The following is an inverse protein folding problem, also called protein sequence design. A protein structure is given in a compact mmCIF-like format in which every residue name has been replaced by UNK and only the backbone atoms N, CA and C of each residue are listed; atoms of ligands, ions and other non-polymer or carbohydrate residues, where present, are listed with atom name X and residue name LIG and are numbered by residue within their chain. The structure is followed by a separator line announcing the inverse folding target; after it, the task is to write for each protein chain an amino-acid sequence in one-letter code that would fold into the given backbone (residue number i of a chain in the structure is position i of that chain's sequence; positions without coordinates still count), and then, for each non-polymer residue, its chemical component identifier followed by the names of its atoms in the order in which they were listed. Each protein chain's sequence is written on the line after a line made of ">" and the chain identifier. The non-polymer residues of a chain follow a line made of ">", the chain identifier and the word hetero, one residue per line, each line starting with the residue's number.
data_IF_078132360019
#
_entry.id   IF_078132360019
#
_cell.length_a   1.000
_cell.length_b   1.000
_cell.length_c   1.000
_cell.angle_alpha   90.00
_cell.angle_beta   90.00
_cell.angle_gamma   90.00
#
_symmetry.space_group_name_H-M   'P 1'
#
loop_
_entity.id
_entity.type
_entity.pdbx_description
1 polymer ?
#
# COMPACT_ATOMS: atom_id res chain seq x y z
N UNK A 1 12.75 27.99 -64.53
CA UNK A 1 12.52 29.58 -64.27
C UNK A 1 13.72 29.89 -63.03
N UNK A 2 14.79 30.56 -63.06
CA UNK A 2 15.34 31.62 -62.42
C UNK A 2 14.99 31.77 -61.17
N UNK A 3 16.21 31.71 -60.88
CA UNK A 3 17.44 32.67 -60.17
C UNK A 3 16.83 32.84 -58.75
N UNK A 4 18.27 32.84 -57.44
CA UNK A 4 19.78 33.39 -57.10
C UNK A 4 19.57 33.99 -56.61
N UNK A 5 20.46 34.27 -55.62
CA UNK A 5 21.07 35.53 -54.77
C UNK A 5 20.63 36.46 -53.74
N UNK A 6 20.86 36.87 -52.49
CA UNK A 6 22.34 36.45 -51.60
C UNK A 6 22.29 37.51 -50.73
N UNK A 7 22.82 37.16 -49.53
CA UNK A 7 23.67 37.66 -48.55
C UNK A 7 23.82 39.19 -48.53
N UNK A 8 24.21 39.14 -46.99
CA UNK A 8 24.70 40.18 -45.68
C UNK A 8 24.49 41.68 -46.07
N UNK A 9 24.62 42.53 -44.82
CA UNK A 9 25.64 42.47 -43.70
C UNK A 9 25.49 43.72 -42.82
N UNK A 10 25.84 43.56 -41.33
CA UNK A 10 26.49 44.41 -40.56
C UNK A 10 25.46 45.88 -40.37
N UNK A 11 25.18 46.08 -38.92
CA UNK A 11 26.08 46.34 -37.90
C UNK A 11 26.62 47.44 -37.40
N UNK A 12 26.00 48.38 -36.51
CA UNK A 12 26.75 49.54 -34.99
C UNK A 12 25.66 49.97 -34.17
N UNK A 13 26.33 49.33 -32.89
CA UNK A 13 27.15 50.15 -31.40
C UNK A 13 26.60 51.57 -31.18
N UNK A 14 26.02 51.25 -29.73
CA UNK A 14 26.43 51.61 -28.73
C UNK A 14 26.54 52.91 -27.73
N UNK A 15 26.34 53.39 -27.05
CA UNK A 15 27.00 53.84 -25.48
C UNK A 15 25.62 54.51 -24.98
N UNK A 16 25.73 54.37 -23.29
CA UNK A 16 25.17 55.00 -22.51
C UNK A 16 25.53 56.04 -21.39
N UNK A 17 24.59 56.88 -20.61
CA UNK A 17 24.86 58.35 -19.79
C UNK A 17 24.18 57.89 -18.53
N UNK A 18 24.46 58.02 -17.18
CA UNK A 18 23.66 57.71 -16.16
C UNK A 18 23.95 59.10 -15.54
N UNK A 19 23.18 59.06 -14.22
CA UNK A 19 23.02 59.99 -13.19
C UNK A 19 21.45 60.49 -12.48
N UNK A 20 21.07 59.98 -11.98
CA UNK A 20 21.05 60.21 -10.15
C UNK A 20 20.26 61.37 -9.98
N UNK A 21 19.05 61.08 -8.97
CA UNK A 21 19.07 61.72 -7.63
C UNK A 21 18.44 61.17 -6.82
N UNK A 22 18.50 61.14 -5.33
CA UNK A 22 17.77 60.81 -4.34
C UNK A 22 17.34 61.37 -3.46
N UNK A 23 16.21 61.14 -2.98
CA UNK A 23 15.14 61.39 -1.37
C UNK A 23 14.53 60.33 -1.01
N UNK A 24 15.07 60.59 0.46
CA UNK A 24 14.33 58.88 1.59
C UNK A 24 12.82 59.85 1.65
N UNK A 25 12.17 58.78 2.28
CA UNK A 25 11.11 58.84 3.11
C UNK A 25 11.54 57.39 4.28
N UNK A 26 11.81 57.69 5.58
CA UNK A 26 11.70 56.46 6.66
C UNK A 26 10.10 56.11 6.95
N UNK A 27 10.14 55.09 7.82
CA UNK A 27 9.01 54.59 8.61
C UNK A 27 7.45 54.50 8.13
N UNK A 28 7.08 53.13 8.28
CA UNK A 28 6.09 52.68 9.13
C UNK A 28 6.33 51.00 9.16
N UNK A 29 6.49 50.51 10.49
CA UNK A 29 6.41 49.20 10.47
C UNK A 29 4.97 49.34 11.27
N UNK A 30 4.67 48.36 10.59
CA UNK A 30 2.93 47.66 11.10
C UNK A 30 3.51 46.54 11.50
N UNK A 31 3.73 46.44 12.76
CA UNK A 31 3.46 45.49 13.50
C UNK A 31 2.26 44.41 13.53
N UNK A 32 2.15 43.23 13.07
CA UNK A 32 1.49 41.98 13.08
C UNK A 32 2.37 40.34 13.58
N UNK A 33 2.55 40.27 14.65
CA UNK A 33 2.58 39.13 15.18
C UNK A 33 1.70 37.97 14.69
N UNK A 34 1.82 37.58 13.69
CA UNK A 34 1.06 35.92 13.72
C UNK A 34 1.91 34.74 14.20
N UNK A 35 2.00 34.54 15.11
CA UNK A 35 2.43 33.24 15.33
C UNK A 35 1.84 32.29 14.89
N UNK A 36 1.84 31.29 13.53
CA UNK A 36 1.72 30.21 13.30
C UNK A 36 2.97 29.56 13.17
N UNK A 37 3.53 29.22 14.02
CA UNK A 37 4.99 28.50 13.73
C UNK A 37 4.18 26.82 13.40
N UNK A 38 3.36 26.67 12.13
CA UNK A 38 3.87 25.11 11.46
C UNK A 38 5.03 24.59 11.59
N UNK A 39 5.12 23.81 13.00
CA UNK A 39 6.26 23.23 12.77
C UNK A 39 6.31 22.08 11.34
N UNK A 40 7.49 22.41 10.76
CA UNK A 40 7.72 21.86 9.37
C UNK A 40 7.45 20.01 9.56
N UNK A 41 6.76 19.42 8.67
CA UNK A 41 6.71 17.70 9.91
C UNK A 41 8.64 17.53 9.24
N UNK A 42 9.12 17.19 10.51
CA UNK A 42 10.48 16.48 10.17
C UNK A 42 9.92 15.41 9.24
N UNK A 43 10.32 15.61 8.30
CA UNK A 43 10.93 14.70 6.70
C UNK A 43 11.09 13.32 6.65
N UNK A 44 10.52 12.58 7.05
CA UNK A 44 10.73 11.07 7.07
C UNK A 44 12.04 10.55 7.12
N UNK A 45 13.24 9.34 7.65
CA UNK A 45 13.96 9.04 6.74
C UNK A 45 13.77 8.33 5.80
N UNK A 46 15.04 8.15 4.76
CA UNK A 46 15.08 7.30 3.71
C UNK A 46 14.91 5.96 4.10
N UNK A 47 14.01 5.43 3.19
CA UNK A 47 14.20 3.77 3.44
C UNK A 47 15.89 3.68 2.42
N UNK A 48 16.56 2.45 3.64
CA UNK A 48 17.67 2.17 3.11
C UNK A 48 18.03 0.70 3.59
N UNK A 49 19.02 -0.20 2.47
CA UNK A 49 19.59 -1.14 3.28
C UNK A 49 20.35 -1.22 4.49
N UNK A 50 20.20 -2.29 5.16
CA UNK A 50 20.87 -2.57 6.54
C UNK A 50 22.43 -2.06 6.62
N UNK A 51 23.58 -2.59 7.40
CA UNK A 51 24.74 -2.62 7.01
C UNK A 51 25.07 -3.79 6.12
N UNK A 52 24.44 -5.29 6.40
CA UNK A 52 24.66 -6.15 6.11
C UNK A 52 24.46 -6.09 4.09
N UNK A 53 23.95 -5.09 3.66
CA UNK A 53 23.42 -4.75 2.40
C UNK A 53 22.64 -5.72 2.00
N UNK A 54 21.57 -5.96 3.50
CA UNK A 54 20.25 -6.67 3.26
C UNK A 54 18.83 -5.83 3.35
N UNK A 55 17.38 -6.11 2.85
CA UNK A 55 16.45 -4.98 3.27
C UNK A 55 15.75 -6.08 3.25
N UNK A 56 14.42 -6.22 4.51
CA UNK A 56 13.74 -7.45 4.46
C UNK A 56 12.45 -6.58 5.28
N UNK A 57 10.89 -7.41 4.11
CA UNK A 57 10.27 -6.42 4.08
C UNK A 57 9.10 -8.37 4.69
N UNK A 58 8.07 -7.42 6.07
CA UNK A 58 7.24 -8.44 6.15
C UNK A 58 5.76 -8.22 5.43
N UNK A 59 5.24 -8.91 4.17
CA UNK A 59 3.77 -8.42 3.69
C UNK A 59 2.62 -9.21 4.55
N UNK A 60 1.60 -8.62 5.76
CA UNK A 60 0.82 -8.19 5.85
C UNK A 60 -0.22 -8.67 5.22
N UNK A 61 -1.12 -9.18 4.79
CA UNK A 61 -2.56 -9.04 4.13
C UNK A 61 -3.43 -10.19 4.79
N UNK A 62 -4.74 -9.42 4.24
CA UNK A 62 -5.89 -9.88 4.39
C UNK A 62 -6.12 -10.16 6.29
N UNK A 63 -6.49 -8.54 6.90
CA UNK A 63 -5.99 -8.78 8.30
C UNK A 63 -7.19 -8.82 9.06
N UNK A 64 -8.82 -8.27 7.89
CA UNK A 64 -10.10 -8.50 8.28
C UNK A 64 -10.23 -7.73 9.84
N UNK A 65 -9.81 -6.38 10.18
CA UNK A 65 -10.05 -6.40 11.62
C UNK A 65 -11.65 -5.57 11.42
N UNK A 66 -12.00 -5.71 12.71
CA UNK A 66 -13.55 -5.61 13.19
C UNK A 66 -14.50 -6.17 12.32
N UNK A 67 -14.58 -7.49 11.49
CA UNK A 67 -15.48 -8.38 11.54
C UNK A 67 -16.55 -8.67 12.70
N UNK A 68 -17.77 -8.68 12.40
CA UNK A 68 -18.64 -9.07 13.70
C UNK A 68 -18.38 -8.80 14.96
N UNK A 69 -18.24 -7.29 14.45
CA UNK A 69 -17.75 -6.14 16.00
C UNK A 69 -18.75 -6.24 17.13
N UNK A 70 -19.73 -6.46 16.73
CA UNK A 70 -21.27 -6.82 18.15
C UNK A 70 -21.09 -8.07 18.47
N UNK A 71 -19.95 -9.09 18.45
CA UNK A 71 -20.18 -10.61 18.95
C UNK A 71 -18.80 -10.09 19.62
N UNK A 72 -18.99 -11.19 20.25
CA UNK A 72 -17.65 -11.57 21.35
C UNK A 72 -16.28 -12.29 20.29
N UNK A 73 -16.73 -12.80 19.37
CA UNK A 73 -15.82 -13.67 18.45
C UNK A 73 -14.93 -12.69 17.39
N UNK A 74 -15.71 -11.62 17.10
CA UNK A 74 -14.89 -10.60 16.21
C UNK A 74 -13.55 -9.79 16.97
N UNK A 75 -14.01 -9.12 17.79
CA UNK A 75 -12.73 -9.42 19.21
C UNK A 75 -11.60 -10.13 19.65
N UNK A 76 -12.29 -11.41 19.77
CA UNK A 76 -11.22 -12.21 19.29
C UNK A 76 -10.50 -12.56 18.04
N UNK A 77 -11.08 -12.39 16.80
CA UNK A 77 -10.65 -12.92 15.90
C UNK A 77 -9.05 -11.36 15.80
N UNK A 78 -9.75 -9.97 15.80
CA UNK A 78 -8.75 -9.23 15.92
C UNK A 78 -7.24 -9.60 16.89
N UNK A 79 -7.70 -10.03 18.52
CA UNK A 79 -6.99 -10.18 19.24
C UNK A 79 -5.59 -11.56 18.63
N UNK A 80 -6.41 -12.42 17.81
CA UNK A 80 -5.72 -13.69 17.28
C UNK A 80 -4.85 -12.59 15.97
N UNK A 81 -5.04 -11.96 15.16
CA UNK A 81 -4.59 -10.94 14.05
C UNK A 81 -3.31 -10.25 14.73
N UNK A 82 -3.76 -9.86 16.20
CA UNK A 82 -2.39 -8.96 17.03
C UNK A 82 -1.42 -10.03 17.58
N UNK A 83 -2.13 -11.39 17.80
CA UNK A 83 -0.79 -12.40 18.14
C UNK A 83 0.16 -12.99 17.10
N UNK A 84 -0.03 -12.98 15.73
CA UNK A 84 0.48 -13.71 14.79
C UNK A 84 1.57 -12.52 14.20
N UNK A 85 0.68 -11.34 14.20
CA UNK A 85 1.94 -10.01 13.42
C UNK A 85 2.89 -9.87 14.40
N UNK A 86 2.64 -10.16 15.55
CA UNK A 86 3.44 -10.11 16.96
C UNK A 86 4.73 -11.53 16.63
N UNK A 87 4.11 -12.68 16.42
CA UNK A 87 4.65 -13.36 16.64
C UNK A 87 5.71 -13.61 15.13
N UNK A 88 5.70 -12.92 14.04
CA UNK A 88 6.19 -13.39 12.63
C UNK A 88 7.49 -11.44 12.97
N UNK A 89 6.85 -10.66 13.43
CA UNK A 89 7.89 -9.34 13.80
C UNK A 89 8.70 -9.69 14.70
N UNK A 90 8.42 -10.30 16.11
CA UNK A 90 9.42 -10.45 16.93
C UNK A 90 10.24 -11.70 16.07
N UNK A 91 10.15 -12.63 15.60
CA UNK A 91 10.96 -14.05 14.59
C UNK A 91 11.61 -13.61 13.39
N UNK A 92 11.09 -12.29 13.01
CA UNK A 92 11.39 -11.73 11.39
C UNK A 92 12.26 -10.71 12.08
N UNK A 93 12.10 -9.77 12.55
CA UNK A 93 12.94 -8.24 13.03
C UNK A 93 12.89 -8.03 11.27
N UNK A 94 11.94 -7.09 10.41
CA UNK A 94 11.79 -7.00 9.42
C UNK A 94 12.39 -5.56 9.63
N UNK A 95 12.98 -4.96 8.21
CA UNK A 95 13.10 -2.87 8.45
C UNK A 95 12.03 -2.86 7.62
N UNK A 96 11.16 -3.47 7.33
CA UNK A 96 9.88 -2.48 6.71
C UNK A 96 8.92 -3.76 6.75
N UNK A 97 7.37 -3.07 6.80
CA UNK A 97 5.94 -3.54 6.64
C UNK A 97 5.66 -3.33 5.51
N UNK A 98 5.05 -4.43 4.41
CA UNK A 98 3.61 -3.53 3.50
C UNK A 98 2.37 -4.28 3.65
N UNK A 99 1.45 -3.37 3.92
CA UNK A 99 0.02 -3.95 4.50
C UNK A 99 -0.77 -3.96 3.06
N UNK A 100 -0.98 -5.19 3.06
CA UNK A 100 -1.14 -5.75 1.27
C UNK A 100 -2.99 -5.82 1.36
N UNK A 101 -3.28 -4.61 1.47
CA UNK A 101 -4.83 -5.25 1.36
C UNK A 101 -5.86 -5.48 2.46
N UNK A 102 -7.06 -5.47 2.66
CA UNK A 102 -7.93 -5.99 3.26
C UNK A 102 -7.59 -5.69 5.04
N UNK A 103 -7.37 -5.09 5.28
CA UNK A 103 -6.79 -4.18 6.88
C UNK A 103 -8.26 -4.34 7.81
N UNK A 104 -9.39 -3.87 6.80
CA UNK A 104 -10.55 -4.08 7.67
C UNK A 104 -11.60 -4.16 7.33
N UNK A 105 -12.65 -4.97 7.72
CA UNK A 105 -13.95 -5.28 6.95
C UNK A 105 -15.11 -4.55 7.12
N UNK A 106 -14.89 -3.34 6.24
CA UNK A 106 -15.79 -2.04 6.49
C UNK A 106 -16.96 -2.21 5.76
N UNK A 107 -17.35 -3.13 5.25
CA UNK A 107 -18.93 -3.77 5.32
C UNK A 107 -19.42 -4.04 6.60
N UNK A 108 -18.41 -4.40 7.54
CA UNK A 108 -18.92 -5.59 8.65
C UNK A 108 -18.90 -4.45 10.12
N UNK A 109 -18.50 -3.13 9.85
CA UNK A 109 -17.89 -2.57 11.12
C UNK A 109 -19.38 -1.37 11.58
N UNK A 110 -20.22 -1.63 12.35
CA UNK A 110 -21.01 -0.89 13.30
C UNK A 110 -20.57 0.55 13.69
N UNK A 111 -19.60 1.14 12.82
CA UNK A 111 -19.47 2.40 13.70
C UNK A 111 -19.32 3.13 12.20
N UNK A 112 -19.41 4.60 12.37
CA UNK A 112 -19.15 5.57 11.50
C UNK A 112 -17.96 5.68 10.82
N UNK A 113 -17.07 5.12 11.99
CA UNK A 113 -15.22 5.55 11.82
C UNK A 113 -14.89 4.27 11.42
N UNK A 114 -14.21 3.82 10.65
CA UNK A 114 -13.68 2.39 10.20
C UNK A 114 -11.95 2.90 10.69
N UNK A 115 -11.30 3.99 11.18
CA UNK A 115 -10.31 4.67 11.32
C UNK A 115 -9.81 3.79 12.49
N UNK A 116 -10.51 3.22 13.71
CA UNK A 116 -9.99 2.59 14.62
C UNK A 116 -9.34 1.47 14.73
N UNK A 117 -9.74 0.86 13.75
CA UNK A 117 -10.03 -1.11 13.19
C UNK A 117 -8.48 -0.56 12.72
N UNK A 118 -8.33 0.17 11.49
CA UNK A 118 -7.08 0.71 10.53
C UNK A 118 -5.81 0.74 12.28
N UNK A 119 -5.83 2.10 12.63
CA UNK A 119 -4.93 2.06 13.76
C UNK A 119 -4.66 0.75 14.37
N UNK A 120 -5.10 0.28 14.76
CA UNK A 120 -5.62 -1.21 15.47
C UNK A 120 -4.60 -2.32 14.68
N UNK A 121 -4.71 -2.30 13.27
CA UNK A 121 -4.40 -3.00 12.55
C UNK A 121 -2.71 -2.49 12.06
N UNK A 122 -2.61 -1.33 11.86
CA UNK A 122 -1.01 -1.34 11.61
C UNK A 122 -0.17 -0.93 13.57
N UNK A 123 -0.99 -0.94 14.56
CA UNK A 123 -0.76 -1.21 16.08
C UNK A 123 0.95 -2.09 15.94
N UNK A 124 0.55 -2.98 15.99
CA UNK A 124 2.09 -4.12 15.79
C UNK A 124 3.42 -3.61 15.19
N UNK A 125 3.27 -3.33 14.08
CA UNK A 125 4.64 -2.65 13.13
C UNK A 125 4.83 -1.08 14.27
N UNK A 126 4.14 -0.37 14.31
CA UNK A 126 3.84 0.66 14.90
C UNK A 126 4.71 1.10 16.82
N UNK A 127 4.31 -0.28 17.21
CA UNK A 127 4.63 -0.71 18.86
C UNK A 127 6.14 -1.25 18.92
N UNK A 128 6.30 -1.64 17.36
CA UNK A 128 8.12 -2.30 17.60
C UNK A 128 8.63 -1.01 16.38
N UNK A 129 8.58 0.42 16.84
CA UNK A 129 9.01 1.18 15.61
C UNK A 129 9.53 0.94 14.00
N UNK A 130 9.12 -0.36 13.96
CA UNK A 130 9.25 -0.86 12.46
C UNK A 130 8.10 0.16 11.52
N UNK A 131 8.90 0.52 10.14
CA UNK A 131 8.37 1.59 9.35
C UNK A 131 6.91 0.85 8.67
N UNK A 132 6.09 1.36 7.72
CA UNK A 132 5.40 0.16 6.85
C UNK A 132 4.70 1.26 5.61
N UNK A 133 4.32 0.72 4.62
CA UNK A 133 3.45 1.49 4.00
C UNK A 133 2.42 0.51 3.58
N UNK A 134 1.09 1.00 3.16
CA UNK A 134 -0.60 0.54 2.86
C UNK A 134 -0.76 0.28 1.41
N UNK A 135 -1.55 -0.91 0.60
CA UNK A 135 -2.35 -0.71 -0.34
C UNK A 135 -3.57 -0.83 0.17
N UNK A 136 -4.91 -0.39 -0.21
CA UNK A 136 -6.21 -0.60 0.12
C UNK A 136 -6.36 -2.13 -0.52
N UNK A 137 -6.93 -2.66 -0.11
CA UNK A 137 -8.28 -4.18 -0.63
C UNK A 137 -9.78 -4.05 -0.79
N UNK A 138 -10.19 -4.73 -1.39
CA UNK A 138 -11.52 -4.83 -1.76
C UNK A 138 -12.85 -3.96 -0.32
N UNK A 139 -11.77 -5.00 0.69
CA UNK A 139 -12.49 -4.88 1.99
C UNK A 139 -12.45 -3.29 2.75
N UNK A 140 -11.78 -2.76 2.64
CA UNK A 140 -11.21 -1.33 3.20
C UNK A 140 -12.10 -0.25 3.16
N UNK A 141 -13.10 -0.67 2.24
CA UNK A 141 -14.03 1.08 2.41
C UNK A 141 -15.37 0.82 1.77
N UNK A 142 -15.58 -0.86 1.41
CA UNK A 142 -17.12 -1.75 1.15
C UNK A 142 -18.20 -0.55 2.11
N UNK A 143 -19.60 -0.22 1.62
CA UNK A 143 -20.46 -0.05 2.33
C UNK A 143 -20.64 -0.77 3.23
N UNK A 144 -21.27 -0.23 4.47
CA UNK A 144 -21.80 -1.40 5.16
C UNK A 144 -22.70 -2.10 4.94
N UNK A 145 -22.84 -3.35 4.96
CA UNK A 145 -23.90 -4.30 4.73
C UNK A 145 -24.54 -4.98 6.37
N UNK A 146 -25.84 -5.21 6.08
CA UNK A 146 -26.79 -5.32 7.39
C UNK A 146 -26.91 -6.62 7.21
N UNK A 147 -26.63 -7.21 8.59
CA UNK A 147 -26.78 -8.42 9.19
C UNK A 147 -28.01 -9.19 8.94
N UNK A 148 -28.03 -10.04 8.32
CA UNK A 148 -29.69 -10.82 8.17
C UNK A 148 -30.42 -11.35 9.50
N UNK A 149 -29.24 -11.97 9.92
CA UNK A 149 -30.14 -12.22 11.72
C UNK A 149 -30.80 -11.27 12.66
N UNK A 150 -29.72 -9.89 12.11
CA UNK A 150 -30.56 -8.94 13.14
C UNK A 150 -31.75 -8.27 12.69
N UNK A 151 -32.55 -9.22 11.70
CA UNK A 151 -34.13 -9.00 11.02
C UNK A 151 -34.93 -10.28 11.78
N UNK A 152 -34.39 -11.52 12.02
CA UNK A 152 -34.38 -12.62 13.19
C UNK A 152 -35.42 -12.32 14.12
N UNK A 153 -36.35 -13.06 14.65
CA UNK A 153 -37.10 -13.07 16.01
C UNK A 153 -36.07 -12.68 17.72
N UNK A 154 -35.07 -13.06 17.31
CA UNK A 154 -34.16 -12.99 18.05
C UNK A 154 -33.66 -10.87 18.46
N UNK A 155 -33.66 -10.73 17.14
CA UNK A 155 -33.76 -8.70 17.01
C UNK A 155 -32.28 -8.82 17.31
N UNK A 156 -32.10 -7.01 17.04
CA UNK A 156 -30.81 -6.83 16.24
C UNK A 156 -30.39 -6.57 17.81
N UNK A 157 -28.65 -6.76 18.13
CA UNK A 157 -27.97 -6.56 18.89
C UNK A 157 -27.89 -5.51 19.93
N UNK A 158 -27.44 -5.33 20.73
CA UNK A 158 -27.43 -3.99 21.45
C UNK A 158 -25.87 -3.38 20.97
N UNK A 159 -26.60 -1.99 20.11
CA UNK A 159 -25.46 -1.52 19.39
C UNK A 159 -25.15 -0.49 20.72
N UNK A 160 -23.26 -0.41 20.61
CA UNK A 160 -22.65 0.49 21.33
C UNK A 160 -22.26 1.60 20.08
N UNK A 161 -22.68 2.47 20.40
CA UNK A 161 -22.79 3.73 19.55
C UNK A 161 -21.34 4.52 19.93
N UNK A 162 -19.93 5.03 19.60
CA UNK A 162 -19.36 5.86 20.17
C UNK A 162 -20.09 7.33 20.47
N UNK A 163 -19.95 7.89 21.85
CA UNK A 163 -20.51 9.15 22.08
C UNK A 163 -20.11 9.92 21.33
N UNK A 164 -20.87 11.05 20.57
CA UNK A 164 -20.80 12.18 20.00
C UNK A 164 -19.79 13.32 20.56
N UNK A 165 -18.83 13.27 19.75
CA UNK A 165 -17.67 14.42 20.56
C UNK A 165 -18.28 15.50 20.91
N UNK A 166 -17.36 15.98 21.83
CA UNK A 166 -17.61 17.19 23.18
C UNK A 166 -17.85 18.72 22.33
N UNK A 167 -17.72 18.61 20.92
CA UNK A 167 -17.19 19.58 20.12
C UNK A 167 -18.58 20.43 19.58
N UNK A 168 -19.63 19.80 19.72
CA UNK A 168 -20.66 20.32 18.97
C UNK A 168 -22.12 21.02 19.51
N UNK A 169 -22.30 22.15 20.08
CA UNK A 169 -23.42 23.12 20.87
C UNK A 169 -24.51 22.74 19.63
N UNK A 170 -24.83 21.51 19.56
CA UNK A 170 -26.15 21.28 18.83
C UNK A 170 -27.24 20.28 20.00
N UNK A 171 -28.57 21.08 19.79
CA UNK A 171 -29.42 20.29 20.62
C UNK A 171 -29.73 18.42 20.48
N UNK A 172 -29.65 17.67 21.20
CA UNK A 172 -29.56 16.10 21.39
C UNK A 172 -30.82 15.98 20.51
N UNK A 173 -30.63 15.58 19.58
CA UNK A 173 -31.16 14.90 18.37
C UNK A 173 -30.28 13.27 18.33
N UNK A 174 -30.85 12.44 18.99
CA UNK A 174 -30.11 10.78 18.65
C UNK A 174 -30.03 10.65 17.46
N UNK A 175 -28.79 11.12 16.95
CA UNK A 175 -27.98 11.00 15.80
C UNK A 175 -27.96 9.54 15.52
N UNK A 176 -28.96 8.59 15.79
CA UNK A 176 -28.55 6.78 15.76
C UNK A 176 -27.18 6.41 15.12
N UNK A 177 -26.97 5.85 15.25
CA UNK A 177 -25.37 5.06 15.17
C UNK A 177 -25.32 5.00 13.14
N UNK A 178 -24.69 6.60 12.56
CA UNK A 178 -24.79 6.55 11.22
C UNK A 178 -23.65 5.32 10.04
N UNK A 179 -24.57 4.39 10.01
CA UNK A 179 -22.77 3.22 8.83
C UNK A 179 -22.96 3.90 8.26
N UNK A 180 -21.85 4.84 7.49
CA UNK A 180 -21.64 5.08 5.97
C UNK A 180 -19.89 5.01 5.99
N UNK A 181 -19.50 3.82 6.49
CA UNK A 181 -17.92 3.13 6.37
C UNK A 181 -16.92 5.03 6.07
N UNK A 182 -15.88 3.99 6.18
CA UNK A 182 -15.01 5.48 6.12
C UNK A 182 -14.36 4.94 4.70
N UNK A 183 -13.97 6.04 3.87
CA UNK A 183 -13.64 6.30 2.43
C UNK A 183 -12.15 6.26 2.36
N UNK A 184 -11.25 5.38 1.41
CA UNK A 184 -9.74 5.36 1.49
C UNK A 184 -9.04 6.47 1.47
N UNK A 185 -9.46 7.41 1.27
CA UNK A 185 -9.23 8.91 1.25
C UNK A 185 -9.19 9.13 3.02
N UNK A 186 -9.67 8.80 3.40
CA UNK A 186 -10.35 9.11 4.44
C UNK A 186 -9.44 8.45 5.57
N UNK A 187 -9.23 7.02 5.39
CA UNK A 187 -8.12 5.78 5.84
C UNK A 187 -6.88 6.68 5.65
N UNK A 188 -6.43 6.62 4.12
CA UNK A 188 -5.16 7.12 4.23
C UNK A 188 -4.56 8.54 4.44
N UNK A 189 -5.46 9.41 4.39
CA UNK A 189 -4.87 10.94 5.35
C UNK A 189 -4.74 10.64 6.80
N UNK A 190 -5.75 9.95 7.64
CA UNK A 190 -5.83 9.48 8.81
C UNK A 190 -4.41 8.68 8.88
N UNK A 191 -3.86 7.84 8.13
CA UNK A 191 -2.92 7.05 7.88
C UNK A 191 -1.68 7.87 8.30
N UNK A 192 -1.43 8.88 7.43
CA UNK A 192 -0.07 9.74 6.48
C UNK A 192 -0.43 11.11 7.95
N UNK A 193 -1.38 11.62 8.31
CA UNK A 193 -1.62 12.29 9.33
C UNK A 193 -0.87 11.77 10.75
N UNK A 194 -1.35 10.64 11.55
CA UNK A 194 -0.91 10.17 12.29
C UNK A 194 0.14 9.64 13.28
N UNK A 195 0.83 8.86 11.87
CA UNK A 195 1.67 7.84 11.65
C UNK A 195 3.07 8.30 11.18
N UNK A 196 3.55 8.66 11.88
CA UNK A 196 5.13 9.23 11.85
C UNK A 196 6.07 8.05 10.90
N UNK A 197 5.68 6.89 11.48
CA UNK A 197 6.38 5.44 10.51
C UNK A 197 5.79 5.21 9.18
N UNK A 198 4.44 5.36 9.22
CA UNK A 198 4.12 5.36 7.89
C UNK A 198 4.99 5.56 6.74
N UNK A 199 4.57 5.26 5.53
CA UNK A 199 5.34 5.65 4.44
C UNK A 199 4.33 5.61 3.08
N UNK A 200 3.08 5.48 3.63
CA UNK A 200 2.15 5.38 2.68
C UNK A 200 2.04 6.95 1.67
N UNK A 201 0.91 7.45 0.71
CA UNK A 201 0.98 8.01 0.14
C UNK A 201 -0.32 8.17 -0.43
N UNK A 202 -0.69 9.20 -0.40
CA UNK A 202 -1.87 9.38 -1.83
C UNK A 202 -1.49 9.90 -2.94
N UNK A 203 -1.92 8.39 -3.61
CA UNK A 203 -1.43 9.03 -5.77
C UNK A 203 -1.96 10.04 -6.02
N UNK A 204 -1.18 10.50 -7.50
CA UNK A 204 -2.09 11.18 -8.08
C UNK A 204 -3.09 11.27 -8.39
N UNK A 205 -4.27 12.82 -8.31
CA UNK A 205 -5.50 13.25 -8.68
C UNK A 205 -5.63 12.60 -9.65
N UNK A 206 -4.83 12.00 -10.71
CA UNK A 206 -5.58 11.93 -12.12
C UNK A 206 -5.57 10.30 -12.49
N UNK A 207 -5.43 9.64 -10.88
CA UNK A 207 -5.83 8.04 -10.73
C UNK A 207 -6.93 7.99 -10.44
N UNK A 208 -7.94 8.92 -9.43
CA UNK A 208 -9.00 8.85 -8.56
C UNK A 208 -9.83 8.16 -9.56
N UNK A 209 -10.52 7.03 -9.27
CA UNK A 209 -10.46 6.50 -7.55
C UNK A 209 -9.77 6.09 -6.60
N UNK A 210 -8.55 5.49 -7.60
CA UNK A 210 -7.92 4.17 -6.48
C UNK A 210 -6.95 5.35 -6.10
N UNK A 211 -6.38 5.39 -4.70
CA UNK A 211 -5.63 6.34 -3.90
C UNK A 211 -4.79 5.87 -3.12
N UNK A 212 -3.93 4.63 -3.12
CA UNK A 212 -2.95 4.03 -2.88
C UNK A 212 -2.07 3.65 -3.95
N UNK A 213 -1.60 4.90 -4.79
CA UNK A 213 -0.80 4.22 -6.18
C UNK A 213 0.15 5.12 -5.86
N UNK A 214 1.45 4.64 -5.52
CA UNK A 214 2.94 5.95 -5.14
C UNK A 214 4.37 4.69 -5.33
N UNK A 215 5.55 5.03 -5.13
CA UNK A 215 6.53 4.28 -5.88
C UNK A 215 7.09 4.37 -4.00
N UNK A 216 7.88 3.67 -3.73
CA UNK A 216 8.84 3.72 -2.30
C UNK A 216 10.75 3.90 -3.12
N UNK A 217 11.57 4.80 -2.86
CA UNK A 217 12.62 4.26 -3.11
C UNK A 217 13.27 4.01 -1.63
N UNK A 218 14.16 2.56 -2.00
CA UNK A 218 15.08 2.27 -0.73
C UNK A 218 16.75 2.81 -1.53
N UNK A 219 17.28 3.12 -0.58
CA UNK A 219 18.86 3.72 -0.76
C UNK A 219 19.75 2.58 -0.61
N UNK A 220 20.59 2.46 -1.37
CA UNK A 220 21.58 2.00 -0.80
C UNK A 220 22.55 1.78 0.27
N UNK A 221 23.17 0.60 0.52
CA UNK A 221 23.57 0.97 2.12
C UNK A 221 25.28 2.31 2.41
N UNK A 222 25.52 2.51 1.42
CA UNK A 222 26.73 2.89 1.15
C UNK A 222 26.24 4.93 0.46
N UNK A 223 25.10 5.07 -0.02
CA UNK A 223 25.02 5.87 -1.45
C UNK A 223 23.44 6.27 -1.15
N UNK A 224 23.72 7.71 -1.27
CA UNK A 224 22.42 7.89 -1.26
C UNK A 224 21.73 7.82 -2.51
N UNK A 225 21.59 6.63 -3.55
CA UNK A 225 21.00 6.66 -4.89
C UNK A 225 20.09 5.12 -4.20
N UNK A 226 19.20 4.99 -5.47
CA UNK A 226 18.12 4.22 -5.17
C UNK A 226 18.73 2.97 -5.49
N UNK A 227 18.65 1.45 -4.57
CA UNK A 227 19.12 0.57 -4.81
C UNK A 227 17.67 -0.62 -4.94
N UNK A 228 16.49 -0.42 -4.58
CA UNK A 228 15.21 -0.72 -5.17
C UNK A 228 14.22 0.18 -5.03
N UNK A 229 13.11 -0.11 -6.08
CA UNK A 229 11.84 0.36 -5.83
C UNK A 229 10.80 -0.67 -6.22
N UNK A 230 10.08 0.29 -4.90
CA UNK A 230 8.74 -0.97 -4.48
C UNK A 230 7.41 0.07 -4.67
N UNK A 231 6.59 -0.31 -5.96
CA UNK A 231 6.11 0.33 -6.22
C UNK A 231 4.31 -0.56 -5.91
N UNK A 232 3.51 0.64 -5.40
CA UNK A 232 2.02 0.16 -4.74
C UNK A 232 1.09 0.65 -5.48
N UNK A 233 0.37 -0.41 -5.77
CA UNK A 233 -1.08 0.16 -6.82
C UNK A 233 -2.36 -0.21 -6.19
N UNK A 234 -3.62 0.37 -6.77
CA UNK A 234 -4.48 0.54 -6.06
C UNK A 234 -5.62 -0.63 -6.95
N UNK A 235 -5.82 -1.58 -6.36
CA UNK A 235 -6.45 -2.51 -7.09
C UNK A 235 -7.76 -2.67 -7.31
N UNK A 236 -8.18 -1.33 -6.94
CA UNK A 236 -9.54 -1.74 -6.12
C UNK A 236 -10.76 -2.38 -5.50
N UNK A 237 -12.03 -2.53 -5.87
CA UNK A 237 -13.11 -2.97 -5.08
C UNK A 237 -13.48 -1.80 -4.31
N UNK A 238 -14.57 -2.72 -3.31
CA UNK A 238 -14.94 -1.95 -2.37
C UNK A 238 -15.92 -0.54 -3.14
N UNK A 239 -15.62 0.27 -2.38
CA UNK A 239 -16.80 1.64 -3.27
C UNK A 239 -16.39 1.88 -4.78
N UNK A 240 -15.43 0.91 -5.75
CA UNK A 240 -15.58 1.13 -6.89
C UNK A 240 -15.09 -0.24 -7.64
N UNK A 241 -14.72 -0.27 -9.08
CA UNK A 241 -14.64 -1.85 -9.60
C UNK A 241 -12.98 -2.22 -9.10
N UNK A 242 -13.00 -3.76 -9.15
CA UNK A 242 -11.91 -4.54 -8.83
C UNK A 242 -10.57 -4.28 -10.11
N UNK A 243 -10.20 -3.18 -10.89
CA UNK A 243 -9.60 -2.97 -11.91
C UNK A 243 -8.02 -2.07 -11.48
N UNK A 244 -7.22 -2.77 -12.01
CA UNK A 244 -6.22 -1.88 -12.28
C UNK A 244 -6.13 -1.18 -13.81
N UNK A 245 -6.88 0.02 -13.65
CA UNK A 245 -6.66 1.08 -15.12
C UNK A 245 -5.97 1.33 -15.38
N UNK A 246 -5.99 1.51 -17.05
CA UNK A 246 -5.14 2.23 -18.16
C UNK A 246 -4.75 3.60 -17.69
N UNK A 247 -4.94 4.12 -16.78
CA UNK A 247 -4.47 5.34 -16.34
C UNK A 247 -3.43 5.41 -15.35
N UNK A 248 -3.06 4.33 -14.66
CA UNK A 248 -2.49 3.43 -13.93
C UNK A 248 -1.79 3.04 -14.44
N UNK A 249 -1.61 1.67 -15.74
CA UNK A 249 -0.88 1.36 -16.54
C UNK A 249 -0.23 2.69 -17.16
N UNK A 250 -0.40 3.82 -17.78
CA UNK A 250 0.19 5.19 -18.15
C UNK A 250 0.92 6.04 -17.35
N UNK A 251 0.70 6.03 -15.62
CA UNK A 251 1.17 6.19 -14.56
C UNK A 251 2.49 5.01 -14.39
N UNK A 252 2.24 3.88 -14.70
CA UNK A 252 3.21 3.17 -13.91
C UNK A 252 4.71 3.44 -15.26
N UNK A 253 3.96 3.34 -16.41
CA UNK A 253 5.15 3.87 -17.40
C UNK A 253 6.00 4.83 -17.53
N UNK A 254 5.11 6.29 -17.27
CA UNK A 254 5.95 7.29 -17.08
C UNK A 254 6.92 7.33 -15.79
N UNK A 255 5.93 7.04 -14.41
CA UNK A 255 6.79 6.91 -13.37
C UNK A 255 8.42 5.81 -13.42
N UNK A 256 7.93 4.95 -14.09
CA UNK A 256 9.11 3.76 -14.49
C UNK A 256 10.04 4.26 -15.18
N UNK A 257 9.88 4.98 -16.01
CA UNK A 257 10.49 5.40 -17.24
C UNK A 257 11.62 6.85 -16.58
N UNK A 258 11.03 7.27 -15.83
CA UNK A 258 11.46 8.50 -15.21
C UNK A 258 12.50 7.97 -14.38
N UNK A 259 12.55 7.41 -13.32
CA UNK A 259 13.36 6.85 -12.02
C UNK A 259 13.77 5.92 -12.18
N UNK A 260 13.58 5.01 -13.90
CA UNK A 260 14.50 3.18 -13.63
C UNK A 260 14.50 3.87 -15.26
N UNK A 261 15.01 4.63 -16.20
CA UNK A 261 15.03 4.52 -17.21
C UNK A 261 15.84 3.22 -18.63
N UNK A 262 17.01 3.01 -17.64
CA UNK A 262 17.64 1.95 -17.84
C UNK A 262 17.35 0.57 -17.28
N UNK A 263 16.81 0.40 -16.49
CA UNK A 263 15.27 -0.74 -15.95
C UNK A 263 16.72 -1.72 -15.06
N UNK A 264 17.77 -0.32 -14.55
CA UNK A 264 18.85 -1.26 -13.91
C UNK A 264 18.65 -1.20 -12.75
N UNK A 265 17.17 -0.58 -11.85
CA UNK A 265 17.07 -0.56 -10.45
C UNK A 265 16.14 -1.53 -10.68
N UNK A 266 16.22 -3.25 -9.28
CA UNK A 266 15.13 -3.56 -9.31
C UNK A 266 13.98 -3.34 -8.84
N UNK A 267 12.88 -4.23 -9.34
CA UNK A 267 11.60 -3.26 -9.04
C UNK A 267 10.44 -4.06 -8.64
N UNK A 268 9.91 -3.89 -7.31
CA UNK A 268 8.75 -5.00 -7.03
C UNK A 268 7.12 -4.12 -6.94
N UNK A 269 6.52 -5.15 -6.96
CA UNK A 269 5.24 -4.43 -7.16
C UNK A 269 4.10 -4.93 -6.17
N UNK A 270 3.49 -4.10 -5.20
CA UNK A 270 2.46 -4.79 -4.60
C UNK A 270 0.78 -3.68 -4.92
N UNK A 271 -0.01 -5.26 -4.94
CA UNK A 271 -1.59 -4.44 -5.03
C UNK A 271 -2.08 -5.55 -4.30
N UNK A 272 -3.42 -5.39 -4.54
CA UNK A 272 -4.16 -6.18 -3.36
C UNK A 272 -4.75 -7.35 -3.98
N UNK A 273 -5.70 -7.33 -5.13
CA UNK A 273 -6.72 -8.50 -5.63
C UNK A 273 -5.63 -9.00 -7.06
N UNK A 274 -5.45 -10.00 -7.08
CA UNK A 274 -4.80 -10.55 -8.36
C UNK A 274 -5.18 -10.21 -9.38
N UNK A 275 -4.32 -10.22 -10.50
CA UNK A 275 -4.47 -10.04 -12.10
C UNK A 275 -5.42 -11.39 -12.69
N UNK A 276 -5.50 -11.57 -13.72
CA UNK A 276 -5.93 -12.67 -14.64
C UNK A 276 -5.11 -13.77 -14.83
N UNK A 277 -3.53 -13.07 -14.75
CA UNK A 277 -2.13 -13.92 -14.89
C UNK A 277 -2.21 -14.90 -14.04
N UNK A 278 -2.54 -14.74 -12.50
CA UNK A 278 -2.34 -15.50 -11.63
C UNK A 278 -3.23 -16.70 -11.93
N UNK A 279 -4.85 -16.58 -12.66
CA UNK A 279 -4.88 -17.82 -13.28
C UNK A 279 -4.61 -18.70 -14.05
N UNK A 280 -3.70 -18.33 -14.79
CA UNK A 280 -2.83 -18.83 -16.04
C UNK A 280 -1.80 -19.28 -15.17
N UNK A 281 -1.07 -19.40 -14.32
CA UNK A 281 -0.09 -19.90 -13.67
C UNK A 281 -0.55 -20.90 -12.08
N UNK A 282 -1.43 -20.29 -11.76
CA UNK A 282 -2.20 -21.12 -10.66
C UNK A 282 -1.80 -22.89 -10.77
N UNK A 283 -1.68 -23.23 -9.54
CA UNK A 283 -1.74 -25.33 -9.27
C UNK A 283 -3.56 -24.90 -9.34
N UNK A 284 -3.38 -26.29 -10.20
CA UNK A 284 -4.81 -26.83 -10.09
C UNK A 284 -5.45 -27.07 -8.75
N UNK A 285 -6.43 -25.99 -8.31
CA UNK A 285 -7.01 -25.68 -7.27
C UNK A 285 -7.34 -27.16 -6.08
N UNK A 286 -6.98 -27.25 -4.91
CA UNK A 286 -6.94 -28.10 -3.99
C UNK A 286 -5.84 -29.50 -4.14
N UNK A 287 -4.87 -29.35 -4.86
CA UNK A 287 -3.82 -30.08 -5.39
C UNK A 287 -2.70 -29.86 -4.61
N UNK A 288 -2.07 -30.64 -4.73
CA UNK A 288 -0.39 -30.44 -4.12
C UNK A 288 0.37 -29.13 -5.21
N UNK A 289 1.42 -28.42 -4.53
CA UNK A 289 1.90 -27.46 -5.51
C UNK A 289 3.12 -27.77 -6.02
N UNK A 290 3.72 -27.70 -7.04
CA UNK A 290 4.39 -28.40 -8.18
C UNK A 290 5.58 -27.85 -8.17
N UNK A 291 6.73 -28.03 -8.29
CA UNK A 291 7.58 -26.97 -9.25
C UNK A 291 7.08 -26.68 -10.69
N UNK A 292 7.55 -25.61 -11.22
CA UNK A 292 8.22 -24.82 -10.41
C UNK A 292 7.51 -24.11 -9.97
N UNK A 293 6.80 -23.73 -9.35
CA UNK A 293 5.55 -23.25 -8.57
C UNK A 293 6.11 -23.71 -7.25
N UNK A 294 6.33 -22.81 -5.83
CA UNK A 294 6.40 -22.71 -4.90
C UNK A 294 5.67 -22.35 -3.39
N UNK A 295 4.67 -22.92 -2.78
CA UNK A 295 3.68 -22.33 -1.44
C UNK A 295 3.51 -23.73 -0.12
N UNK A 296 3.01 -23.39 0.33
CA UNK A 296 2.02 -24.43 1.34
C UNK A 296 0.60 -24.46 1.35
N UNK A 297 -0.34 -23.94 0.69
CA UNK A 297 -1.26 -23.80 0.83
C UNK A 297 -1.80 -23.17 -0.36
N UNK A 298 -2.63 -24.44 -1.28
CA UNK A 298 -3.73 -24.16 -2.28
C UNK A 298 -4.93 -24.79 -1.96
N UNK A 299 -5.82 -23.81 -1.35
CA UNK A 299 -7.10 -24.39 -1.05
C UNK A 299 -8.18 -23.91 -1.88
N UNK A 300 -8.40 -22.90 -2.97
CA UNK A 300 -9.57 -22.65 -3.27
C UNK A 300 -8.72 -22.09 -4.85
N UNK A 301 -10.00 -21.83 -5.97
CA UNK A 301 -9.34 -21.24 -6.98
C UNK A 301 -8.68 -19.35 -6.62
N UNK A 302 -7.98 -18.89 -7.96
CA UNK A 302 -7.68 -17.82 -8.03
C UNK A 302 -8.53 -16.63 -8.39
N UNK A 303 -9.37 -16.23 -7.31
CA UNK A 303 -10.21 -15.27 -7.52
C UNK A 303 -9.52 -13.55 -7.97
N UNK A 304 -9.60 -13.69 -9.47
CA UNK A 304 -8.90 -12.27 -9.73
C UNK A 304 -9.94 -11.25 -10.00
N UNK A 305 -9.21 -9.78 -10.36
CA UNK A 305 -9.55 -8.49 -10.75
C UNK A 305 -10.12 -8.61 -12.13
N UNK A 306 -11.43 -8.09 -12.40
CA UNK A 306 -12.34 -7.71 -13.47
C UNK A 306 -11.05 -7.63 -14.47
N UNK A 307 -10.02 -6.60 -14.43
CA UNK A 307 -9.17 -5.98 -15.50
C UNK A 307 -8.02 -5.42 -15.25
N UNK A 308 -6.85 -5.74 -16.21
CA UNK A 308 -5.75 -4.88 -15.34
C UNK A 308 -5.21 -4.12 -16.40
N UNK A 309 -5.91 -3.88 -17.63
CA UNK A 309 -5.93 -3.02 -18.87
C UNK A 309 -4.31 -2.99 -19.39
N UNK A 310 -4.15 -4.03 -19.93
CA UNK A 310 -2.44 -4.59 -20.30
C UNK A 310 -1.47 -3.95 -18.88
N UNK A 311 -1.35 -3.80 -17.85
CA UNK A 311 -0.79 -3.87 -16.45
C UNK A 311 0.39 -4.95 -16.79
N UNK A 312 -0.24 -6.15 -16.95
CA UNK A 312 0.73 -7.28 -16.69
C UNK A 312 1.93 -7.38 -17.84
N UNK A 313 1.40 -6.75 -19.39
CA UNK A 313 2.27 -6.81 -20.70
C UNK A 313 3.54 -5.74 -20.29
N UNK A 314 3.00 -4.92 -19.61
CA UNK A 314 4.09 -3.85 -19.14
C UNK A 314 5.04 -4.47 -18.08
N UNK A 315 4.77 -4.71 -17.47
CA UNK A 315 5.29 -5.35 -16.02
C UNK A 315 6.51 -6.69 -17.08
N UNK A 316 5.49 -7.42 -17.66
CA UNK A 316 6.47 -8.82 -18.00
C UNK A 316 7.40 -8.18 -19.21
N UNK A 317 7.41 -7.40 -19.56
CA UNK A 317 8.97 -6.84 -21.04
C UNK A 317 9.55 -6.03 -19.74
N UNK A 318 9.74 -5.46 -18.75
CA UNK A 318 10.42 -5.19 -18.06
C UNK A 318 11.19 -5.59 -16.88
N UNK A 319 12.65 -5.98 -17.59
CA UNK A 319 13.01 -7.13 -16.86
C UNK A 319 13.73 -6.46 -15.39
N UNK A 320 13.82 -5.22 -15.01
CA UNK A 320 14.11 -4.70 -13.72
C UNK A 320 12.90 -5.59 -12.89
N UNK A 321 11.48 -5.18 -13.10
CA UNK A 321 10.14 -6.03 -12.00
C UNK A 321 10.71 -7.38 -11.88
N UNK A 322 10.91 -7.97 -10.82
CA UNK A 322 11.29 -9.24 -10.03
C UNK A 322 9.72 -10.39 -10.13
N UNK A 323 9.06 -9.03 -8.63
CA UNK A 323 7.73 -10.03 -8.73
C UNK A 323 6.97 -9.08 -8.38
N UNK A 324 5.59 -9.95 -8.65
CA UNK A 324 4.25 -8.83 -8.13
C UNK A 324 3.74 -9.86 -7.19
N UNK A 325 3.17 -9.03 -5.40
CA UNK A 325 3.08 -10.03 -4.59
C UNK A 325 1.39 -9.25 -4.30
N UNK A 326 0.16 -10.26 -4.03
CA UNK A 326 -1.05 -9.87 -3.88
C UNK A 326 -1.81 -10.78 -2.87
N UNK A 327 -2.42 -10.33 -2.36
CA UNK A 327 -3.44 -10.83 -1.00
C UNK A 327 -4.66 -11.54 -1.41
N UNK A 328 -6.13 -11.63 -1.07
CA UNK A 328 -7.02 -11.22 -1.55
C UNK A 328 -7.87 -12.79 -1.54
N UNK A 329 -6.88 -14.14 -1.54
CA UNK A 329 -7.26 -15.47 -1.70
C UNK A 329 -6.88 -15.58 -0.76
N UNK A 330 -7.53 -16.50 0.39
CA UNK A 330 -7.40 -16.45 2.12
C UNK A 330 -6.56 -18.13 2.29
N UNK A 331 -6.82 -18.77 0.99
CA UNK A 331 -6.37 -19.82 0.64
C UNK A 331 -5.05 -20.32 -0.08
N UNK A 332 -4.66 -18.99 -0.71
CA UNK A 332 -3.32 -19.71 -1.38
C UNK A 332 -2.16 -18.45 -0.59
N UNK A 333 -0.46 -18.80 -0.68
CA UNK A 333 0.26 -18.86 -0.25
C UNK A 333 1.39 -19.02 -1.59
N UNK A 334 1.38 -19.19 -2.42
CA UNK A 334 2.54 -19.94 -3.94
C UNK A 334 2.95 -18.44 -4.58
N UNK A 335 4.39 -18.76 -4.63
CA UNK A 335 4.63 -17.86 -6.03
C UNK A 335 5.01 -19.38 -7.07
N UNK A 336 4.79 -18.36 -8.08
CA UNK A 336 4.91 -19.06 -9.51
C UNK A 336 5.47 -18.21 -10.71
N UNK A 337 6.69 -18.86 -11.40
CA UNK A 337 6.80 -18.30 -12.34
C UNK A 337 6.42 -17.67 -13.42
N UNK A 338 6.81 -16.27 -13.93
CA UNK A 338 5.33 -15.93 -15.30
C UNK A 338 6.43 -14.76 -16.32
N UNK A 339 6.17 -15.45 -17.47
CA UNK A 339 7.84 -14.90 -18.55
C UNK A 339 9.02 -14.87 -17.61
N UNK A 340 9.04 -13.60 -17.49
CA UNK A 340 10.75 -12.90 -16.51
C UNK A 340 10.26 -12.22 -14.94
N UNK A 341 9.27 -12.75 -14.55
CA UNK A 341 8.85 -12.35 -13.28
C UNK A 341 8.84 -13.50 -12.07
N UNK A 342 7.99 -13.45 -11.20
CA UNK A 342 6.90 -13.85 -10.09
C UNK A 342 6.00 -13.38 -9.77
N UNK A 343 4.90 -14.08 -9.39
CA UNK A 343 3.63 -14.01 -9.11
C UNK A 343 3.46 -14.68 -7.92
N UNK A 344 2.62 -13.83 -6.79
CA UNK A 344 3.01 -14.23 -4.92
C UNK A 344 1.88 -13.94 -4.40
N UNK A 345 1.53 -14.50 -4.15
CA UNK A 345 0.91 -14.48 -3.03
C UNK A 345 0.66 -14.20 -1.73
N UNK A 346 0.57 -13.68 -0.71
CA UNK A 346 1.46 -13.42 0.51
C UNK A 346 1.17 -13.78 1.43
N UNK A 347 -0.04 -14.87 1.62
CA UNK A 347 -0.66 -15.76 2.79
C UNK A 347 -1.96 -14.44 3.27
N UNK A 348 -2.65 -15.09 4.34
CA UNK A 348 -4.09 -14.80 4.71
C UNK A 348 -3.17 -14.30 6.25
N UNK A 349 -2.94 -13.39 6.57
CA UNK A 349 -2.29 -13.13 8.15
C UNK A 349 -3.47 -13.03 8.98
N UNK A 350 -4.20 -12.13 9.45
CA UNK A 350 -5.48 -11.89 9.73
C UNK A 350 -6.12 -13.30 10.28
N UNK A 351 -7.39 -13.29 11.46
CA UNK A 351 -7.62 -14.79 12.27
C UNK A 351 -9.27 -13.31 11.92
N UNK A 352 -9.77 -12.78 11.32
CA UNK A 352 -10.72 -12.15 10.64
C UNK A 352 -10.79 -12.82 8.98
N UNK A 353 -12.35 -12.63 8.37
CA UNK A 353 -12.23 -13.15 6.86
C UNK A 353 -12.55 -15.03 6.88
N UNK A 354 -12.90 -14.77 5.96
CA UNK A 354 -12.62 -16.56 5.52
C UNK A 354 -12.13 -17.67 5.87
N UNK A 355 -12.01 -18.95 6.18
CA UNK A 355 -10.58 -19.92 6.29
C UNK A 355 -10.09 -20.15 7.32
N UNK A 356 -9.74 -21.41 8.05
CA UNK A 356 -9.36 -21.53 8.93
C UNK A 356 -7.61 -22.11 8.96
N UNK A 357 -7.07 -21.91 7.78
CA UNK A 357 -5.96 -22.53 7.78
C UNK A 357 -5.45 -21.81 8.81
N UNK A 358 -3.86 -22.41 8.78
CA UNK A 358 -2.65 -21.64 9.89
C UNK A 358 -2.15 -20.82 9.29
N UNK A 359 -2.22 -19.61 10.15
CA UNK A 359 -1.69 -18.49 9.95
C UNK A 359 -0.19 -17.93 10.05
N UNK A 360 -0.11 -16.76 8.73
CA UNK A 360 1.67 -16.31 8.79
C UNK A 360 1.56 -15.65 8.02
N UNK A 361 2.77 -14.97 7.58
CA UNK A 361 2.99 -13.82 6.26
C UNK A 361 4.20 -14.38 5.28
N UNK A 362 3.97 -13.76 4.23
CA UNK A 362 5.02 -14.08 3.37
C UNK A 362 6.28 -12.91 4.03
N UNK A 363 7.47 -13.47 3.87
CA UNK A 363 8.77 -12.69 4.25
C UNK A 363 9.60 -12.29 2.63
N UNK A 364 9.94 -11.39 2.26
CA UNK A 364 10.77 -10.92 1.38
C UNK A 364 12.20 -10.44 2.06
N UNK A 365 13.38 -11.40 1.28
CA UNK A 365 14.88 -10.89 1.44
C UNK A 365 15.30 -10.07 0.50
N UNK A 366 15.83 -9.13 0.19
CA UNK A 366 16.55 -8.15 -0.65
C UNK A 366 17.85 -8.28 -0.49
N UNK A 367 18.79 -8.34 -1.14
CA UNK A 367 20.24 -8.78 -0.99
C UNK A 367 20.61 -7.67 -2.12
N UNK A 368 21.10 -6.35 -1.85
CA UNK A 368 22.28 -5.04 -3.13
C UNK A 368 22.70 -5.78 -3.87
N UNK A 369 23.91 -6.36 -3.30
CA UNK A 369 24.98 -6.75 -3.56
C UNK A 369 24.83 -8.17 -4.57
N UNK A 370 25.40 -8.40 -5.71
CA UNK A 370 24.94 -9.64 -6.77
C UNK A 370 23.59 -9.70 -6.77
N UNK A 371 22.71 -8.68 -6.62
CA UNK A 371 20.59 -8.43 -6.67
C UNK A 371 20.33 -9.98 -6.15
N UNK A 372 19.67 -10.44 -4.77
CA UNK A 372 18.98 -11.63 -5.32
C UNK A 372 17.57 -10.98 -4.41
N UNK A 373 16.46 -11.67 -4.71
CA UNK A 373 15.35 -11.72 -3.68
C UNK A 373 15.18 -13.04 -3.40
N UNK A 374 15.04 -13.22 -1.99
CA UNK A 374 14.18 -14.88 -1.32
C UNK A 374 12.89 -14.37 -0.89
N UNK A 375 11.85 -15.23 -0.86
CA UNK A 375 10.71 -15.07 0.16
C UNK A 375 10.60 -16.39 0.62
N UNK A 376 9.74 -16.61 1.83
CA UNK A 376 9.50 -17.92 2.16
C UNK A 376 8.07 -17.01 3.34
N UNK A 377 7.42 -18.13 3.78
CA UNK A 377 6.31 -18.25 4.31
C UNK A 377 6.99 -17.90 6.27
N UNK A 378 6.57 -17.29 7.10
CA UNK A 378 6.73 -17.50 8.26
C UNK A 378 5.47 -17.52 8.98
N UNK A 379 5.09 -19.09 9.71
CA UNK A 379 4.47 -19.06 10.23
C UNK A 379 4.15 -18.30 11.62
N UNK A 380 3.09 -18.57 12.72
CA UNK A 380 2.41 -17.75 13.64
C UNK A 380 3.41 -18.53 14.62
N UNK A 381 3.59 -19.88 13.96
CA UNK A 381 4.09 -20.65 15.81
C UNK A 381 5.69 -20.88 15.31
N UNK A 382 6.04 -20.18 14.49
CA UNK A 382 7.82 -19.73 14.51
C UNK A 382 8.48 -20.47 13.45
N UNK A 383 7.49 -21.34 12.23
CA UNK A 383 8.00 -22.60 11.58
C UNK A 383 8.12 -21.68 10.28
N UNK A 384 9.26 -21.67 9.36
CA UNK A 384 9.73 -21.56 8.23
C UNK A 384 9.26 -22.39 6.64
N UNK A 385 8.52 -21.79 5.94
CA UNK A 385 8.15 -22.74 4.62
C UNK A 385 8.01 -22.25 3.79
N UNK A 386 8.10 -23.24 2.21
CA UNK A 386 8.04 -22.44 0.77
C UNK A 386 9.02 -21.55 0.70
N UNK A 387 10.50 -22.08 0.89
CA UNK A 387 11.31 -20.87 0.37
C UNK A 387 11.75 -20.90 -1.10
N UNK A 388 11.83 -19.87 -1.67
CA UNK A 388 12.00 -19.32 -2.96
C UNK A 388 13.05 -18.42 -3.17
N UNK A 389 13.98 -18.43 -4.14
CA UNK A 389 14.38 -17.40 -5.28
C UNK A 389 13.65 -16.65 -6.03
N UNK A 390 13.60 -15.53 -6.12
CA UNK A 390 12.90 -14.90 -7.31
C UNK A 390 13.61 -14.25 -8.23
N UNK A 391 14.42 -15.45 -9.16
CA UNK A 391 15.27 -14.84 -9.77
C UNK A 391 14.23 -14.87 -11.63
N UNK A 392 14.30 -13.97 -11.94
CA UNK A 392 14.78 -13.71 -13.67
C UNK A 392 15.15 -14.61 -14.56
#
# INVERSE_FOLDING_TARGET
>A
MRWWHNLAAVGALLAALAAAAALTVAGLRSTTSDSKRGHPSARRPPLRFGPGGSFKVALFADLHYGEDAWTDWGPAQDAGSDRVMAAVLDAEKPDFVVYLGDLVTANNLPIPNASLYWDRAVSAARGRGVPWAAVFGNHDDMAFEWPPEWFSPDGVPPLRCPPPSPSGNSPSTDRGCSFRGTPRIDLMTTEISNNRLSYSSNGPKDLWPGVSNYVLQVLSRNRDDPALLMYFLDSGGGSYTEVVSSAQVKWFQSQSQFLNPDGRIPELIFWHIPSTAYVKVAPKAKSEIRKPCVGSINKEDVAPQVAEWGMMDVLAKRPSVKAIFVGHNHGLDWCCPYEKLWLCFARHTGYGGYGNWPRGARIIQITENSFSTVSWIRMENGTKHSDVTLSS
#
